data_IF_366550879069
#
_entry.id   IF_366550879069
#
_cell.length_a   1.000
_cell.length_b   1.000
_cell.length_c   1.000
_cell.angle_alpha   90.00
_cell.angle_beta   90.00
_cell.angle_gamma   90.00
#
_symmetry.space_group_name_H-M   'P 1'
#
loop_
_entity.id
_entity.type
_entity.pdbx_description
1 polymer ?
#
# COMPACT_ATOMS: atom_id res chain seq x y z
N UNK A 1 9.71 -28.91 -3.47
CA UNK A 1 9.56 -29.21 -4.91
C UNK A 1 8.30 -29.01 -4.79
N UNK A 2 7.89 -27.67 -5.44
CA UNK A 2 6.25 -27.61 -5.57
C UNK A 2 6.42 -27.51 -7.20
N UNK A 3 5.12 -28.17 -7.58
CA UNK A 3 4.95 -28.80 -9.11
C UNK A 3 4.63 -27.58 -9.71
N UNK A 4 5.21 -27.70 -10.85
CA UNK A 4 4.70 -26.59 -12.63
C UNK A 4 3.61 -27.06 -12.68
N UNK A 5 2.49 -26.39 -12.05
CA UNK A 5 1.26 -26.19 -12.92
C UNK A 5 0.84 -24.67 -12.65
N UNK A 6 1.33 -23.79 -14.58
CA UNK A 6 1.15 -22.97 -14.62
C UNK A 6 -0.25 -22.69 -14.56
N UNK A 7 -1.27 -21.78 -13.46
CA UNK A 7 -2.37 -21.28 -13.74
C UNK A 7 -2.87 -21.10 -15.13
N UNK A 8 -3.46 -21.15 -15.85
CA UNK A 8 -3.50 -20.43 -16.93
C UNK A 8 -4.35 -18.46 -17.36
N UNK A 9 -4.85 -18.34 -15.84
CA UNK A 9 -5.27 -17.62 -15.75
C UNK A 9 -3.97 -15.95 -15.40
N UNK A 10 -2.46 -16.85 -15.04
CA UNK A 10 -1.51 -15.63 -14.85
C UNK A 10 -0.99 -15.58 -16.40
N UNK A 11 -1.96 -14.08 -17.02
CA UNK A 11 -1.34 -13.57 -18.21
C UNK A 11 -1.70 -11.54 -17.32
N UNK A 12 -0.81 -11.72 -16.82
CA UNK A 12 -0.42 -9.99 -16.51
C UNK A 12 0.16 -9.90 -14.69
N UNK A 13 1.54 -9.59 -14.79
CA UNK A 13 2.44 -9.51 -13.64
C UNK A 13 2.20 -7.80 -13.92
N UNK A 14 1.17 -7.34 -14.33
CA UNK A 14 1.45 -5.64 -14.91
C UNK A 14 0.31 -4.80 -13.95
N UNK A 15 0.38 -4.93 -12.58
CA UNK A 15 -0.06 -4.14 -11.83
C UNK A 15 1.31 -2.97 -11.38
N UNK A 16 0.96 -2.10 -11.93
CA UNK A 16 1.93 -0.61 -11.88
C UNK A 16 1.81 -0.08 -9.99
N UNK A 17 2.47 0.63 -9.63
CA UNK A 17 2.23 1.92 -8.44
C UNK A 17 1.64 2.46 -9.36
N UNK A 18 0.55 3.25 -8.52
CA UNK A 18 -0.34 4.32 -8.79
C UNK A 18 0.65 5.56 -8.14
N UNK A 19 -0.13 7.16 -8.32
CA UNK A 19 -0.12 8.11 -8.14
C UNK A 19 0.09 8.26 -6.47
N UNK A 20 1.15 8.86 -5.71
CA UNK A 20 1.01 8.91 -4.36
C UNK A 20 0.40 7.40 -3.60
N UNK A 21 0.75 6.15 -4.11
CA UNK A 21 0.74 4.91 -3.39
C UNK A 21 1.39 4.34 -2.43
N UNK A 22 0.65 3.97 -1.24
CA UNK A 22 1.67 3.29 -0.61
C UNK A 22 1.81 2.43 -0.66
N UNK A 23 3.60 1.42 0.18
CA UNK A 23 3.56 0.24 0.23
C UNK A 23 2.64 -0.59 0.85
N UNK A 24 2.07 -0.26 1.93
CA UNK A 24 0.87 -1.22 2.01
C UNK A 24 -0.30 -1.42 1.18
N UNK A 25 -1.06 -0.21 0.43
CA UNK A 25 -1.52 -0.45 -0.76
C UNK A 25 -1.12 -1.36 -1.56
N UNK A 26 -0.15 -0.33 -2.27
CA UNK A 26 0.68 -1.77 -3.70
C UNK A 26 0.31 -2.97 -3.26
N UNK A 27 0.74 -3.64 -2.09
CA UNK A 27 1.15 -4.97 -1.37
C UNK A 27 -0.53 -5.59 -1.10
N UNK A 28 -1.72 -4.75 -0.50
CA UNK A 28 -2.67 -5.37 -0.85
C UNK A 28 -3.70 -5.31 -2.01
N UNK A 29 -2.72 -4.32 -3.30
CA UNK A 29 -3.26 -4.90 -4.72
C UNK A 29 -3.33 -5.75 -5.40
N UNK A 30 -1.70 -5.48 -4.95
CA UNK A 30 -1.11 -6.50 -6.06
C UNK A 30 -1.37 -8.61 -5.15
N UNK A 31 -1.48 -8.32 -3.84
CA UNK A 31 -2.61 -9.93 -3.57
C UNK A 31 -4.16 -9.57 -3.88
N UNK A 32 -4.67 -8.72 -4.11
CA UNK A 32 -5.47 -8.90 -4.73
C UNK A 32 -6.07 -9.69 -6.01
N UNK A 33 -4.88 -8.76 -7.14
CA UNK A 33 -4.74 -9.62 -8.25
C UNK A 33 -4.37 -10.87 -8.64
N UNK A 34 -4.06 -11.72 -7.16
CA UNK A 34 -3.58 -12.89 -7.06
C UNK A 34 -4.46 -13.85 -6.37
N UNK A 35 -5.68 -13.34 -5.88
CA UNK A 35 -6.53 -13.54 -4.92
C UNK A 35 -5.91 -14.17 -4.13
N UNK A 36 -4.73 -14.09 -3.19
CA UNK A 36 -4.44 -14.33 -2.18
C UNK A 36 -4.76 -13.19 -0.96
N UNK A 37 -4.67 -13.59 0.14
CA UNK A 37 -4.23 -12.42 1.09
C UNK A 37 -2.67 -11.47 1.33
N UNK A 38 -2.83 -10.83 1.87
CA UNK A 38 -1.18 -10.11 2.17
C UNK A 38 -0.65 -10.78 2.64
N UNK A 39 -1.32 -11.51 4.07
CA UNK A 39 -0.60 -12.31 4.84
C UNK A 39 0.14 -13.13 3.68
N UNK A 40 -0.01 -14.39 3.00
CA UNK A 40 0.09 -15.34 2.14
C UNK A 40 0.82 -14.83 0.85
N UNK A 41 0.72 -13.32 0.40
CA UNK A 41 1.83 -12.96 -0.71
C UNK A 41 2.78 -12.28 -0.12
N UNK A 42 2.46 -12.21 1.36
CA UNK A 42 4.50 -11.95 2.20
C UNK A 42 5.37 -13.08 2.50
N UNK A 43 4.21 -14.20 2.91
CA UNK A 43 4.64 -15.71 3.25
C UNK A 43 5.84 -16.26 1.84
N UNK A 44 5.00 -16.14 0.51
CA UNK A 44 5.46 -16.25 -0.52
C UNK A 44 6.71 -15.70 -1.33
N UNK A 45 7.11 -14.00 -0.41
CA UNK A 45 7.97 -13.48 -0.50
C UNK A 45 9.21 -13.35 0.46
N UNK A 46 9.00 -14.62 0.94
CA UNK A 46 9.50 -15.01 2.04
C UNK A 46 10.12 -14.01 3.44
N UNK A 47 9.08 -13.02 3.20
CA UNK A 47 8.89 -11.78 4.24
C UNK A 47 7.23 -12.43 5.03
N UNK A 48 7.31 -10.83 6.10
CA UNK A 48 6.32 -10.85 6.95
C UNK A 48 5.69 -9.93 6.72
N UNK A 49 4.78 -9.35 6.86
CA UNK A 49 3.60 -8.30 6.56
C UNK A 49 3.94 -7.14 7.32
N UNK A 50 5.02 -7.59 8.80
CA UNK A 50 5.61 -6.66 9.93
C UNK A 50 6.60 -5.83 9.19
N UNK A 51 7.29 -6.52 8.32
CA UNK A 51 8.58 -6.42 7.82
C UNK A 51 8.38 -5.02 7.19
N UNK A 52 7.20 -5.28 5.85
CA UNK A 52 6.79 -4.13 4.92
C UNK A 52 6.38 -3.16 5.99
N UNK A 53 5.72 -3.06 7.14
CA UNK A 53 5.51 -1.92 7.91
C UNK A 53 6.23 -1.27 8.45
N UNK A 54 7.50 -1.80 8.37
CA UNK A 54 8.27 -1.38 8.99
C UNK A 54 9.80 -0.87 7.46
N UNK A 55 8.93 -1.18 6.63
CA UNK A 55 9.45 -0.59 5.71
C UNK A 55 11.56 -1.42 5.73
N UNK A 56 11.13 -2.76 5.94
CA UNK A 56 12.54 -3.45 6.21
C UNK A 56 13.07 -3.07 4.40
N UNK A 57 14.40 -3.22 4.16
CA UNK A 57 14.88 -3.16 3.15
C UNK A 57 14.95 -4.76 1.89
N UNK A 58 15.33 -5.66 2.73
CA UNK A 58 15.11 -6.95 2.13
C UNK A 58 13.92 -7.46 1.85
N UNK A 59 12.88 -7.03 2.59
CA UNK A 59 11.55 -7.15 2.19
C UNK A 59 10.64 -6.47 0.84
N UNK A 60 11.39 -4.92 0.61
CA UNK A 60 11.32 -3.71 -0.31
C UNK A 60 11.80 -4.66 -1.39
N UNK A 61 13.02 -4.69 -1.71
CA UNK A 61 13.75 -5.31 -2.97
C UNK A 61 13.03 -7.04 -2.98
N UNK A 62 12.83 -8.10 -2.18
CA UNK A 62 12.26 -9.05 -2.75
C UNK A 62 10.79 -8.70 -3.33
N UNK A 63 9.78 -7.67 -2.91
CA UNK A 63 8.29 -7.37 -3.84
C UNK A 63 8.91 -6.36 -4.74
N UNK A 64 10.30 -5.66 -5.27
CA UNK A 64 10.65 -4.63 -6.21
C UNK A 64 10.96 -5.89 -7.20
N UNK A 65 11.62 -6.64 -6.65
CA UNK A 65 12.28 -7.71 -7.87
C UNK A 65 11.45 -8.50 -8.42
N UNK A 66 10.43 -9.57 -7.60
CA UNK A 66 8.74 -10.02 -7.99
C UNK A 66 8.15 -9.68 -8.52
N UNK A 67 7.88 -7.98 -8.13
CA UNK A 67 7.16 -7.27 -8.79
C UNK A 67 7.26 -6.39 -10.08
N UNK A 68 8.78 -6.65 -10.24
CA UNK A 68 9.93 -5.90 -11.60
C UNK A 68 9.52 -4.25 -11.76
N UNK A 69 9.39 -3.82 -10.22
CA UNK A 69 9.51 -2.30 -9.71
C UNK A 69 11.26 -2.10 -10.20
N UNK A 70 11.00 -0.86 -10.41
CA UNK A 70 11.98 0.35 -11.02
C UNK A 70 12.23 0.94 -9.50
N UNK A 71 13.65 1.50 -9.26
CA UNK A 71 13.94 2.21 -8.23
C UNK A 71 13.40 3.28 -7.98
N UNK A 72 12.99 4.14 -8.84
CA UNK A 72 11.78 5.06 -9.13
C UNK A 72 11.13 5.11 -8.69
N UNK A 73 10.36 3.76 -8.90
CA UNK A 73 8.82 3.38 -8.45
C UNK A 73 8.70 3.16 -7.31
N UNK A 74 9.94 2.06 -6.56
CA UNK A 74 9.94 1.77 -5.36
C UNK A 74 10.69 3.17 -4.34
N UNK A 75 11.24 3.90 -4.59
CA UNK A 75 11.39 5.22 -3.69
C UNK A 75 10.15 6.22 -4.00
N UNK A 76 9.48 6.68 -4.76
CA UNK A 76 8.06 7.08 -4.66
C UNK A 76 7.42 6.64 -3.81
N UNK A 77 6.59 5.21 -4.17
CA UNK A 77 5.87 5.07 -3.36
C UNK A 77 6.95 4.79 -1.60
N UNK A 78 7.69 4.80 -1.30
CA UNK A 78 8.59 5.01 -0.07
C UNK A 78 8.70 6.26 0.64
N UNK A 79 8.16 7.38 -0.15
CA UNK A 79 8.29 8.61 0.10
C UNK A 79 7.22 8.81 0.49
N UNK A 80 5.80 8.24 0.23
CA UNK A 80 4.24 8.11 0.38
C UNK A 80 3.82 7.02 1.54
N UNK A 81 5.02 6.34 1.96
CA UNK A 81 4.60 5.16 2.98
C UNK A 81 5.14 5.93 4.46
N UNK A 82 6.10 6.66 4.45
CA UNK A 82 6.87 7.04 5.56
C UNK A 82 7.42 5.62 6.35
N UNK A 83 9.04 6.15 6.04
CA UNK A 83 10.48 5.00 6.48
C UNK A 83 10.60 5.62 7.70
N UNK A 84 10.55 4.45 8.78
CA UNK A 84 11.31 4.93 9.96
C UNK A 84 12.63 5.34 10.04
N UNK A 85 12.89 6.39 11.02
CA UNK A 85 14.31 6.83 10.98
C UNK A 85 14.76 6.92 12.63
N UNK A 86 13.87 6.12 13.35
CA UNK A 86 14.57 5.88 14.80
C UNK A 86 13.77 7.23 15.41
N UNK A 87 13.96 6.86 16.98
CA UNK A 87 13.30 8.11 17.46
C UNK A 87 12.10 8.66 17.58
N UNK A 88 11.23 7.59 16.79
CA UNK A 88 9.48 7.00 16.70
C UNK A 88 9.02 8.70 15.80
N UNK A 89 10.26 8.62 14.90
CA UNK A 89 10.09 9.31 13.76
C UNK A 89 9.89 8.17 12.29
N UNK A 90 9.34 9.07 11.38
CA UNK A 90 9.17 8.96 9.80
C UNK A 90 9.50 9.82 9.42
N UNK A 91 10.39 9.28 7.79
CA UNK A 91 11.17 10.06 6.64
C UNK A 91 10.07 9.86 5.84
N UNK A 92 8.95 11.54 5.72
CA UNK A 92 8.24 11.49 5.06
C UNK A 92 8.41 12.61 3.92
N UNK A 93 7.70 12.62 2.77
CA UNK A 93 8.18 12.91 1.36
C UNK A 93 9.27 14.44 1.72
N UNK A 94 10.39 14.11 2.21
CA UNK A 94 11.34 14.51 2.77
C UNK A 94 11.89 15.53 3.81
N UNK A 95 10.90 15.11 4.57
CA UNK A 95 10.94 15.82 5.85
C UNK A 95 10.13 14.67 7.24
N UNK A 96 11.40 14.55 8.15
CA UNK A 96 10.80 14.27 9.62
C UNK A 96 9.64 14.36 9.90
N UNK A 97 9.27 13.84 10.45
CA UNK A 97 7.56 13.73 11.34
C UNK A 97 7.45 12.96 11.98
N UNK A 98 6.57 13.24 13.11
CA UNK A 98 6.64 12.34 14.82
C UNK A 98 5.38 10.97 14.05
N UNK A 99 5.80 9.74 14.33
CA UNK A 99 5.33 8.54 13.85
C UNK A 99 3.83 8.79 13.86
N UNK A 100 3.29 9.30 15.37
CA UNK A 100 1.75 9.50 15.46
C UNK A 100 0.91 10.36 14.43
N UNK A 101 1.74 11.27 13.32
CA UNK A 101 1.07 11.97 12.57
C UNK A 101 0.58 11.28 11.32
N UNK A 102 1.38 9.92 10.91
CA UNK A 102 0.97 9.39 10.15
C UNK A 102 0.18 8.01 10.47
N UNK A 103 0.86 7.39 11.36
CA UNK A 103 -0.05 6.45 11.57
C UNK A 103 -1.23 6.44 12.83
N UNK A 104 -2.27 6.45 12.41
CA UNK A 104 -3.78 6.15 13.02
C UNK A 104 -4.27 5.40 13.15
N UNK A 105 -5.03 4.93 13.89
CA UNK A 105 -5.83 3.94 13.88
C UNK A 105 -6.52 3.98 13.55
N UNK A 106 -7.54 5.23 12.91
CA UNK A 106 -8.51 5.33 12.22
C UNK A 106 -7.85 5.59 11.02
N UNK A 107 -8.21 5.08 9.89
CA UNK A 107 -7.21 4.88 8.57
C UNK A 107 -8.37 5.63 7.74
N UNK A 108 -8.20 6.92 7.28
CA UNK A 108 -9.18 7.86 6.41
C UNK A 108 -9.02 7.44 4.89
N UNK A 109 -9.92 8.35 4.14
CA UNK A 109 -9.47 8.00 2.59
C UNK A 109 -10.89 8.69 2.19
N UNK A 110 -11.01 8.99 0.64
CA UNK A 110 -12.01 9.68 0.08
C UNK A 110 -13.04 8.24 -0.91
N UNK A 111 -14.02 8.31 -0.45
CA UNK A 111 -15.02 7.44 -1.12
C UNK A 111 -15.28 7.62 -2.58
N UNK A 112 -15.05 8.73 -3.00
CA UNK A 112 -15.40 8.84 -4.81
C UNK A 112 -14.09 8.51 -5.35
N UNK A 113 -12.45 8.73 -4.77
CA UNK A 113 -11.62 8.23 -5.32
C UNK A 113 -11.71 6.95 -5.41
N UNK A 114 -12.13 5.73 -4.41
CA UNK A 114 -12.26 4.83 -4.33
C UNK A 114 -12.78 4.19 -5.28
N UNK A 115 -14.42 4.75 -5.55
CA UNK A 115 -15.40 3.92 -6.14
C UNK A 115 -14.71 4.29 -7.89
N UNK A 116 -13.97 6.08 -8.18
CA UNK A 116 -13.89 6.04 -9.75
C UNK A 116 -12.22 4.98 -9.94
N UNK A 117 -11.52 4.50 -8.62
CA UNK A 117 -10.63 3.72 -8.74
C UNK A 117 -11.14 1.96 -9.44
N UNK A 118 -11.74 2.01 -8.77
CA UNK A 118 -12.90 0.37 -8.83
C UNK A 118 -13.08 0.32 -9.93
N UNK A 119 -14.10 1.32 -10.38
CA UNK A 119 -14.45 1.61 -12.20
C UNK A 119 -13.42 1.55 -13.37
N UNK A 120 -12.08 1.47 -13.19
CA UNK A 120 -11.06 1.13 -13.65
C UNK A 120 -10.79 -0.05 -14.40
N UNK A 121 -11.62 -0.78 -13.07
CA UNK A 121 -11.55 -2.29 -13.70
C UNK A 121 -12.83 -3.23 -12.79
N UNK A 122 -13.26 -2.51 -13.36
CA UNK A 122 -14.93 -3.57 -13.08
C UNK A 122 -14.60 -4.94 -12.51
N UNK A 123 -13.76 -5.80 -13.35
CA UNK A 123 -14.01 -6.88 -12.87
C UNK A 123 -13.00 -7.59 -11.63
N UNK A 124 -12.23 -6.85 -11.12
CA UNK A 124 -11.10 -7.11 -10.23
C UNK A 124 -10.85 -5.32 -9.32
N UNK A 125 -11.90 -5.05 -8.70
CA UNK A 125 -11.97 -3.54 -8.10
C UNK A 125 -11.19 -3.13 -7.46
N UNK A 126 -10.92 -4.37 -6.50
CA UNK A 126 -10.08 -4.94 -4.93
C UNK A 126 -8.34 -4.59 -5.79
N UNK A 127 -8.16 -4.65 -6.53
CA UNK A 127 -6.83 -4.40 -7.28
C UNK A 127 -6.72 -3.40 -7.91
N UNK A 128 -7.45 -2.29 -8.22
CA UNK A 128 -7.84 -1.19 -8.81
C UNK A 128 -7.68 0.02 -7.69
N UNK A 129 -8.29 -0.09 -6.45
CA UNK A 129 -8.83 0.93 -5.46
C UNK A 129 -7.50 1.16 -4.62
N UNK A 130 -6.66 2.29 -4.87
CA UNK A 130 -5.44 2.74 -4.44
C UNK A 130 -5.74 4.01 -2.92
N UNK A 131 -5.01 3.28 -1.94
CA UNK A 131 -4.74 4.22 -0.38
C UNK A 131 -4.05 4.68 -0.59
N UNK A 132 -3.92 6.21 -0.54
CA UNK A 132 -3.12 7.45 -1.08
C UNK A 132 -2.63 7.87 0.24
N UNK A 133 -1.08 8.09 0.40
CA UNK A 133 -0.11 7.88 1.19
C UNK A 133 -0.38 9.58 1.92
N UNK A 134 -0.95 10.30 1.30
CA UNK A 134 -1.35 12.00 1.94
C UNK A 134 -2.90 11.59 2.70
N UNK A 135 -3.30 10.63 2.62
CA UNK A 135 -4.92 10.26 3.58
C UNK A 135 -3.63 10.04 4.66
N UNK A 136 -3.08 9.47 4.81
CA UNK A 136 -2.36 9.36 6.39
C UNK A 136 -2.15 10.12 7.04
N UNK A 137 -1.77 11.35 6.74
CA UNK A 137 -1.05 12.60 7.38
C UNK A 137 -2.76 13.04 8.34
N UNK A 138 -2.35 12.87 9.33
CA UNK A 138 -3.28 13.31 10.00
C UNK A 138 -4.04 14.75 10.12
N UNK A 139 -3.52 15.94 9.78
CA UNK A 139 -3.90 17.03 9.23
C UNK A 139 -4.34 17.54 8.15
N UNK A 140 -4.38 16.26 7.32
CA UNK A 140 -5.67 16.22 6.09
C UNK A 140 -6.77 15.75 6.28
N UNK A 141 -7.33 16.43 6.50
CA UNK A 141 -8.81 16.19 6.48
C UNK A 141 -9.53 16.56 5.55
N UNK A 142 -9.07 16.94 3.86
CA UNK A 142 -9.75 17.06 2.47
C UNK A 142 -9.39 16.22 1.47
N UNK A 143 -10.15 15.83 0.61
CA UNK A 143 -9.46 15.05 -0.57
C UNK A 143 -9.10 16.23 -1.69
N UNK A 144 -8.21 16.22 -2.18
CA UNK A 144 -7.58 17.15 -3.08
C UNK A 144 -7.98 17.18 -4.61
N UNK A 145 -8.66 15.95 -4.96
CA UNK A 145 -9.61 15.90 -6.41
C UNK A 145 -10.76 16.36 -6.03
N UNK A 146 -11.62 15.61 -5.21
CA UNK A 146 -13.17 16.56 -4.84
C UNK A 146 -13.28 16.90 -4.01
N UNK A 147 -12.62 17.40 -3.27
CA UNK A 147 -12.77 18.65 -2.37
C UNK A 147 -13.69 18.41 -1.17
N UNK A 148 -13.59 17.36 -0.02
CA UNK A 148 -14.62 16.92 0.15
C UNK A 148 -14.00 16.01 1.17
N UNK A 149 -14.65 16.08 2.50
CA UNK A 149 -13.94 15.71 4.15
C UNK A 149 -13.70 13.99 3.31
N UNK A 150 -12.48 13.75 4.05
CA UNK A 150 -12.15 12.30 4.25
C UNK A 150 -12.85 11.62 4.98
N UNK A 151 -13.51 10.80 4.95
CA UNK A 151 -13.71 9.71 6.21
C UNK A 151 -12.92 8.62 6.69
N UNK A 152 -13.75 7.94 7.90
CA UNK A 152 -12.64 7.12 8.22
C UNK A 152 -13.46 5.30 7.20
N UNK A 153 -12.57 5.34 6.72
CA UNK A 153 -13.50 3.48 6.20
C UNK A 153 -13.07 2.95 7.19
N UNK A 154 -12.10 2.63 7.90
CA UNK A 154 -12.18 1.55 9.07
C UNK A 154 -11.04 2.05 10.10
N UNK A 155 -11.57 1.51 11.60
CA UNK A 155 -10.36 1.49 12.61
C UNK A 155 -9.85 0.58 13.15
N UNK A 156 -8.90 0.62 13.50
CA UNK A 156 -8.02 -1.04 14.35
C UNK A 156 -8.68 -0.89 15.36
N UNK A 157 -9.17 -2.24 15.53
CA UNK A 157 -10.01 -2.09 17.86
C UNK A 157 -8.51 -2.39 18.20
N UNK A 158 -8.28 -1.74 19.48
CA UNK A 158 -7.39 -2.36 20.25
C UNK A 158 -8.45 -3.58 20.51
N UNK A 159 -8.07 -4.65 20.78
CA UNK A 159 -8.17 -5.96 21.42
C UNK A 159 -7.83 -5.61 22.92
N UNK A 160 -8.66 -4.79 24.21
CA UNK A 160 -8.41 -4.82 24.95
C UNK A 160 -8.23 -6.00 26.08
#
# INVERSE_FOLDING_TARGET
MISGRKDPRCNSCDLRTAPRETLPSYLSRLAASKGVTTGDLAYDLGVSMKRFLQADEAAVDALARWAKLSAAEVEEMLSWTGVPIGNVRLQFRGEPVVSRALRNPAVQGCPVCLREDAATNPAEPLSAMVMRGHWQMREVCVCLRHRRLLVTLWTEQELL
#
